data_IF_704262813252
#
_entry.id   IF_704262813252
#
_cell.length_a   1.000
_cell.length_b   1.000
_cell.length_c   1.000
_cell.angle_alpha   90.00
_cell.angle_beta   90.00
_cell.angle_gamma   90.00
#
_symmetry.space_group_name_H-M   'P 1'
#
loop_
_entity.id
_entity.type
_entity.pdbx_description
1 polymer ?
#
# COMPACT_ATOMS: atom_id res chain seq x y z
N UNK A 1 -10.23 4.70 -5.09
CA UNK A 1 -10.19 5.55 -5.38
C UNK A 1 -9.25 5.00 -6.66
N UNK A 2 -8.55 6.36 -7.45
CA UNK A 2 -8.09 5.84 -8.56
C UNK A 2 -6.19 6.21 -8.31
N UNK A 3 -5.49 5.97 -9.11
CA UNK A 3 -3.97 5.66 -8.94
C UNK A 3 -3.12 7.25 -8.51
N UNK A 4 -3.38 7.71 -9.06
CA UNK A 4 -2.79 9.47 -9.06
C UNK A 4 -3.60 9.60 -7.12
N UNK A 5 -4.73 9.48 -7.20
CA UNK A 5 -5.51 10.25 -5.95
C UNK A 5 -4.82 9.25 -4.68
N UNK A 6 -4.22 7.79 -4.70
CA UNK A 6 -3.44 6.98 -3.62
C UNK A 6 -2.50 7.42 -3.62
N UNK A 7 -1.28 7.90 -4.68
CA UNK A 7 -0.38 8.87 -4.74
C UNK A 7 -0.45 10.19 -3.72
N UNK A 8 -1.17 10.45 -4.37
CA UNK A 8 -1.45 11.88 -3.36
C UNK A 8 -1.42 11.57 -1.65
N UNK A 9 -2.40 10.96 -1.02
CA UNK A 9 -3.00 10.59 0.19
C UNK A 9 -1.88 10.22 0.82
N UNK A 10 -0.75 8.92 -0.03
CA UNK A 10 0.00 8.71 0.61
C UNK A 10 1.36 9.68 1.04
N UNK A 11 1.67 10.84 0.18
CA UNK A 11 2.45 11.91 0.27
C UNK A 11 1.56 12.70 1.57
N UNK A 12 0.71 13.09 1.63
CA UNK A 12 -0.39 13.34 2.68
C UNK A 12 0.20 12.83 3.36
N UNK A 13 -0.50 11.82 4.22
CA UNK A 13 -0.44 11.28 5.49
C UNK A 13 0.62 10.86 5.90
N UNK A 14 2.21 10.88 4.94
CA UNK A 14 3.54 10.89 5.55
C UNK A 14 3.88 12.24 5.45
N UNK A 15 3.30 13.44 5.16
CA UNK A 15 3.98 14.66 5.25
C UNK A 15 5.29 14.89 4.21
N UNK A 16 5.13 14.62 3.14
CA UNK A 16 6.10 14.23 2.11
C UNK A 16 7.43 13.21 2.25
N UNK A 17 7.31 12.90 3.21
CA UNK A 17 8.33 11.37 3.73
C UNK A 17 8.46 10.23 2.90
N UNK A 18 6.76 9.98 2.07
CA UNK A 18 6.88 9.19 1.31
C UNK A 18 6.07 9.49 -0.01
N UNK A 19 7.21 9.28 -1.14
CA UNK A 19 6.22 9.39 -2.40
C UNK A 19 6.46 8.15 -3.11
N UNK A 20 5.14 7.78 -3.64
CA UNK A 20 5.29 6.92 -4.39
C UNK A 20 5.00 7.17 -5.84
N UNK A 21 5.84 6.76 -6.92
CA UNK A 21 5.73 6.88 -8.66
C UNK A 21 5.30 6.51 -8.79
N UNK A 22 4.31 6.95 -10.06
CA UNK A 22 3.15 5.94 -11.04
C UNK A 22 3.68 4.74 -11.19
N UNK A 23 4.95 5.04 -12.31
CA UNK A 23 5.60 3.86 -12.37
C UNK A 23 5.66 2.61 -11.53
N UNK A 24 5.89 2.85 -10.02
CA UNK A 24 6.31 1.79 -9.34
C UNK A 24 4.93 1.23 -8.89
N UNK A 25 3.31 2.21 -8.44
CA UNK A 25 2.26 2.22 -7.74
C UNK A 25 1.64 1.00 -9.11
N UNK A 26 1.17 1.38 -10.10
CA UNK A 26 0.87 0.47 -11.37
C UNK A 26 0.95 -0.94 -11.32
N UNK A 27 2.13 -1.70 -11.19
CA UNK A 27 2.70 -3.12 -11.18
C UNK A 27 1.74 -3.65 -9.63
N UNK A 28 2.39 -2.83 -8.53
CA UNK A 28 1.55 -3.28 -7.54
C UNK A 28 0.36 -3.07 -7.58
N UNK A 29 -0.59 -2.32 -7.72
CA UNK A 29 -1.67 -2.45 -7.94
C UNK A 29 -2.41 -3.61 -8.82
N UNK A 30 -1.68 -3.91 -10.45
CA UNK A 30 -2.05 -5.03 -10.80
C UNK A 30 -1.61 -6.31 -10.39
N UNK A 31 -0.66 -6.86 -9.35
CA UNK A 31 -0.50 -7.64 -9.11
C UNK A 31 -1.33 -7.77 -7.76
N UNK A 32 -2.05 -7.10 -6.76
CA UNK A 32 -3.24 -7.03 -6.33
C UNK A 32 -4.96 -7.54 -6.57
N UNK A 33 -4.85 -7.07 -7.88
CA UNK A 33 -6.09 -7.14 -8.58
C UNK A 33 -5.70 -9.07 -8.91
N UNK A 34 -4.73 -9.18 -9.56
CA UNK A 34 -4.61 -10.40 -10.45
C UNK A 34 -4.70 -11.70 -8.56
N UNK A 35 -4.71 -10.68 -7.61
CA UNK A 35 -4.27 -12.12 -6.59
C UNK A 35 -5.91 -11.71 -5.68
N UNK A 36 -6.99 -10.89 -6.39
CA UNK A 36 -7.99 -11.18 -5.97
C UNK A 36 -8.00 -9.89 -4.78
N UNK A 37 -7.40 -9.41 -4.35
CA UNK A 37 -6.99 -8.73 -3.19
C UNK A 37 -7.98 -7.05 -3.51
N UNK A 38 -7.85 -6.60 -4.88
CA UNK A 38 -8.57 -5.64 -4.92
C UNK A 38 -9.70 -6.33 -6.59
N UNK A 39 -10.77 -5.52 -6.57
CA UNK A 39 -11.30 -4.99 -7.58
C UNK A 39 -11.30 -3.92 -8.31
N UNK A 40 -11.42 -3.71 -9.35
CA UNK A 40 -11.81 -2.43 -10.29
C UNK A 40 -12.28 -1.92 -10.98
N UNK A 41 -13.12 -0.71 -10.71
CA UNK A 41 -14.43 -0.39 -11.66
C UNK A 41 -13.49 0.50 -12.80
N UNK A 42 -14.12 0.35 -13.44
CA UNK A 42 -13.88 1.06 -14.85
C UNK A 42 -14.50 2.26 -15.36
N UNK A 43 -14.30 3.75 -15.02
CA UNK A 43 -15.41 4.84 -15.19
C UNK A 43 -14.66 5.42 -16.05
N UNK A 44 -15.76 6.24 -17.42
CA UNK A 44 -15.03 7.37 -18.69
C UNK A 44 -15.40 8.85 -17.71
N UNK A 45 -14.57 9.83 -17.64
CA UNK A 45 -15.08 10.72 -16.66
C UNK A 45 -14.40 11.59 -17.46
N UNK A 46 -15.28 12.27 -18.65
CA UNK A 46 -15.22 13.17 -19.79
C UNK A 46 -14.91 12.22 -20.94
N UNK A 47 -13.21 12.18 -21.20
CA UNK A 47 -12.76 11.69 -22.37
C UNK A 47 -11.74 10.45 -21.77
N UNK A 48 -11.74 10.39 -20.28
CA UNK A 48 -10.46 9.59 -19.56
C UNK A 48 -10.85 8.62 -18.88
N UNK A 49 -10.02 7.64 -18.98
CA UNK A 49 -10.51 5.98 -19.18
C UNK A 49 -9.88 6.10 -17.22
N UNK A 50 -10.89 6.19 -16.06
CA UNK A 50 -10.10 5.62 -15.05
C UNK A 50 -10.40 4.63 -14.29
N UNK A 51 -9.69 4.31 -13.64
CA UNK A 51 -9.65 3.08 -12.78
C UNK A 51 -9.79 2.83 -11.56
N UNK A 52 -10.88 2.89 -11.18
CA UNK A 52 -11.10 2.80 -9.51
C UNK A 52 -10.89 1.69 -8.98
N UNK A 53 -9.99 1.72 -8.08
CA UNK A 53 -9.52 0.61 -6.95
C UNK A 53 -10.40 0.66 -5.58
N UNK A 54 -11.29 -0.80 -5.00
CA UNK A 54 -11.39 -0.72 -3.82
C UNK A 54 -11.11 -2.36 -3.65
N UNK A 55 -10.80 -2.38 -2.62
CA UNK A 55 -10.62 -3.85 -1.32
C UNK A 55 -11.20 -4.79 -0.92
N UNK A 56 -11.26 -6.37 -1.56
CA UNK A 56 -11.92 -6.77 -1.26
C UNK A 56 -12.12 -7.47 0.22
N UNK A 57 -12.80 -8.41 0.35
CA UNK A 57 -12.53 -8.82 1.95
C UNK A 57 -11.65 -9.89 2.08
N UNK A 58 -10.89 -10.66 1.47
CA UNK A 58 -9.88 -11.16 0.89
C UNK A 58 -8.51 -10.63 1.09
N UNK A 59 -8.53 -9.22 0.31
CA UNK A 59 -7.31 -8.47 0.05
C UNK A 59 -7.71 -7.73 2.29
N UNK A 60 -8.77 -7.66 2.28
CA UNK A 60 -8.67 -6.70 4.16
C UNK A 60 -8.32 -7.96 5.10
N UNK A 61 -8.38 -9.62 4.66
CA UNK A 61 -7.93 -10.45 5.87
C UNK A 61 -6.17 -10.59 5.27
N UNK A 62 -5.97 -10.37 3.91
CA UNK A 62 -4.35 -10.35 3.91
C UNK A 62 -3.93 -9.25 4.15
N UNK A 63 -4.25 -7.68 4.06
CA UNK A 63 -3.83 -6.73 5.20
C UNK A 63 -3.60 -6.72 6.35
N UNK A 64 -4.39 -7.73 7.00
CA UNK A 64 -4.44 -7.89 8.60
C UNK A 64 -2.90 -8.71 8.61
N UNK A 65 -3.04 -9.44 8.23
CA UNK A 65 -2.00 -10.76 7.97
C UNK A 65 -0.55 -9.67 7.84
N UNK A 66 -0.19 -9.37 6.31
CA UNK A 66 0.89 -8.54 6.72
C UNK A 66 1.56 -7.28 7.36
N UNK A 67 0.81 -6.53 7.89
CA UNK A 67 0.22 -5.53 9.13
C UNK A 67 0.78 -6.24 9.85
N UNK A 68 0.28 -7.57 10.41
CA UNK A 68 1.00 -8.19 11.75
C UNK A 68 2.21 -8.91 11.43
N UNK A 69 3.14 -9.28 10.29
CA UNK A 69 4.10 -9.63 9.73
C UNK A 69 4.78 -8.59 10.13
N UNK A 70 4.30 -7.15 9.75
CA UNK A 70 5.33 -5.74 9.74
C UNK A 70 5.63 -5.43 11.15
N UNK A 71 4.60 -5.65 11.81
CA UNK A 71 5.34 -5.34 13.25
C UNK A 71 6.23 -6.03 13.94
N UNK A 72 6.26 -7.34 13.61
CA UNK A 72 6.92 -8.32 14.25
C UNK A 72 8.38 -8.04 13.64
N UNK A 73 8.38 -7.55 12.23
CA UNK A 73 9.56 -7.44 11.60
C UNK A 73 10.02 -6.65 12.24
N UNK A 74 9.04 -5.16 12.49
CA UNK A 74 10.17 -4.19 13.17
C UNK A 74 10.21 -4.47 14.87
N UNK A 75 9.91 -5.16 15.53
CA UNK A 75 9.94 -5.72 16.57
C UNK A 75 11.41 -6.30 16.51
N UNK A 76 11.33 -7.23 15.54
CA UNK A 76 13.00 -7.88 15.47
C UNK A 76 14.15 -6.90 15.28
N UNK A 77 13.78 -6.24 14.24
CA UNK A 77 14.80 -5.52 13.78
C UNK A 77 15.10 -4.08 14.92
N UNK A 78 14.12 -3.97 16.30
CA UNK A 78 14.49 -3.25 17.13
C UNK A 78 15.12 -3.81 18.49
N UNK A 79 14.91 -4.93 18.56
CA UNK A 79 16.13 -6.41 19.16
C UNK A 79 17.53 -6.09 18.73
N UNK A 80 17.50 -6.12 17.63
CA UNK A 80 18.54 -6.39 16.86
C UNK A 80 19.39 -5.05 17.05
N UNK A 81 18.85 -4.07 16.42
CA UNK A 81 19.92 -2.56 16.78
C UNK A 81 19.67 -2.05 18.25
N UNK A 82 18.81 -2.64 19.52
CA UNK A 82 19.78 -2.55 20.80
C UNK A 82 21.26 -2.61 20.96
N UNK A 83 21.65 -1.83 21.14
CA UNK A 83 23.02 -2.25 21.65
C UNK A 83 22.71 -2.38 23.26
N UNK A 84 23.14 -3.41 24.12
CA UNK A 84 23.73 -3.40 25.14
C UNK A 84 24.47 -2.70 25.69
N UNK A 85 24.16 -1.51 26.26
CA UNK A 85 24.94 -0.41 26.51
C UNK A 85 25.44 -0.55 27.95
N UNK A 86 25.92 -1.41 28.06
CA UNK A 86 26.86 -1.94 29.06
C UNK A 86 27.72 -0.89 29.64
N UNK A 87 27.10 0.05 30.55
CA UNK A 87 27.96 1.12 31.60
C UNK A 87 28.06 0.10 32.68
#
# INVERSE_FOLDING_TARGET
>A
MYGYEITQKVKEKTNGSLSIKEGALYPILHKLEAENFLTVEVEKVDKRIRKYYKITEAGEQERVTQLQALKEYMNTMEQLFQPKLSY
#
